data_IF_838158790289
#
_entry.id   IF_838158790289
#
_cell.length_a   1.000
_cell.length_b   1.000
_cell.length_c   1.000
_cell.angle_alpha   90.00
_cell.angle_beta   90.00
_cell.angle_gamma   90.00
#
_symmetry.space_group_name_H-M   'P 1'
#
loop_
_entity.id
_entity.type
_entity.pdbx_description
1 polymer ?
#
# COMPACT_ATOMS: atom_id res chain seq x y z
N UNK A 1 -3.96 27.70 -29.98
CA UNK A 1 -3.56 28.70 -28.30
C UNK A 1 -4.83 28.24 -27.90
N UNK A 2 -5.95 27.13 -27.92
CA UNK A 2 -7.37 26.85 -27.27
C UNK A 2 -7.53 25.88 -26.84
N UNK A 3 -8.11 26.09 -25.70
CA UNK A 3 -7.94 25.78 -23.98
C UNK A 3 -9.53 24.87 -24.21
N UNK A 4 -9.51 23.75 -24.91
CA UNK A 4 -10.19 22.49 -24.93
C UNK A 4 -10.18 21.61 -23.68
N UNK A 5 -10.92 22.10 -22.80
CA UNK A 5 -11.35 22.06 -21.56
C UNK A 5 -11.86 20.42 -21.24
N UNK A 6 -11.31 19.50 -20.35
CA UNK A 6 -11.87 18.35 -19.98
C UNK A 6 -13.01 18.24 -18.92
N UNK A 7 -13.44 17.90 -19.62
CA UNK A 7 -15.47 18.15 -18.62
C UNK A 7 -15.86 16.77 -18.52
N UNK A 8 -15.45 17.03 -17.18
CA UNK A 8 -16.20 15.27 -16.54
C UNK A 8 -17.59 15.73 -16.20
N UNK A 9 -18.68 15.09 -17.23
CA UNK A 9 -20.06 15.54 -16.36
C UNK A 9 -20.74 13.74 -15.66
N UNK A 10 -21.18 14.76 -14.62
CA UNK A 10 -21.69 13.55 -14.01
C UNK A 10 -23.10 13.44 -14.01
N UNK A 11 -23.98 12.63 -15.00
CA UNK A 11 -25.45 11.73 -15.04
C UNK A 11 -25.64 11.08 -13.94
N UNK A 12 -26.31 11.71 -13.10
CA UNK A 12 -27.16 10.71 -11.91
C UNK A 12 -28.40 9.66 -12.46
N UNK A 13 -28.85 8.22 -12.81
CA UNK A 13 -29.73 7.50 -13.51
C UNK A 13 -30.49 7.25 -12.46
N UNK A 14 -31.86 7.80 -12.23
CA UNK A 14 -32.96 7.57 -11.03
C UNK A 14 -33.54 6.48 -11.13
N UNK A 15 -32.71 5.37 -11.07
CA UNK A 15 -33.63 3.84 -11.37
C UNK A 15 -33.14 2.25 -11.32
N UNK A 16 -31.45 2.56 -10.64
CA UNK A 16 -30.56 1.63 -10.15
C UNK A 16 -29.73 2.23 -9.55
N UNK A 17 -29.73 1.29 -8.32
CA UNK A 17 -28.28 1.57 -7.28
C UNK A 17 -27.10 2.21 -7.29
N UNK A 18 -27.25 3.41 -7.26
CA UNK A 18 -25.69 4.66 -7.66
C UNK A 18 -24.65 4.27 -8.28
N UNK A 19 -24.96 3.73 -9.51
CA UNK A 19 -23.41 3.60 -10.36
C UNK A 19 -23.18 5.05 -11.37
N UNK A 20 -22.05 5.19 -10.74
CA UNK A 20 -20.99 6.41 -10.81
C UNK A 20 -19.83 5.91 -12.06
N UNK A 21 -20.51 6.08 -13.13
CA UNK A 21 -20.09 6.22 -14.29
C UNK A 21 -19.33 7.72 -14.90
N UNK A 22 -17.60 7.23 -14.52
CA UNK A 22 -16.98 8.56 -15.47
C UNK A 22 -16.87 8.58 -16.89
N UNK A 23 -17.29 8.96 -17.36
CA UNK A 23 -16.95 9.08 -19.31
C UNK A 23 -16.25 9.85 -19.33
N UNK A 24 -14.46 9.47 -20.03
CA UNK A 24 -13.23 10.61 -20.24
C UNK A 24 -13.76 10.59 -21.86
N UNK A 25 -14.36 11.69 -22.00
CA UNK A 25 -14.67 11.99 -23.61
C UNK A 25 -13.13 12.53 -24.56
N UNK A 26 -12.57 11.45 -25.35
CA UNK A 26 -11.07 12.04 -26.00
C UNK A 26 -11.39 12.64 -27.53
N UNK A 27 -11.14 13.52 -28.01
CA UNK A 27 -11.67 13.82 -29.35
C UNK A 27 -10.64 13.49 -30.15
N UNK A 28 -10.98 13.12 -31.01
CA UNK A 28 -9.69 12.98 -32.24
C UNK A 28 -10.81 12.05 -33.09
N UNK A 29 -10.59 12.78 -34.18
CA UNK A 29 -11.31 12.62 -35.53
C UNK A 29 -12.30 11.59 -36.07
N UNK A 30 -13.21 11.17 -35.94
CA UNK A 30 -14.54 10.62 -36.39
C UNK A 30 -14.87 9.26 -36.52
N UNK A 31 -14.55 8.64 -35.36
CA UNK A 31 -15.13 7.68 -34.57
C UNK A 31 -15.69 7.84 -33.02
N UNK A 32 -17.03 7.72 -33.21
CA UNK A 32 -17.55 7.16 -31.81
C UNK A 32 -17.37 5.85 -31.33
N UNK A 33 -15.61 5.71 -30.86
CA UNK A 33 -15.63 4.61 -29.96
C UNK A 33 -16.19 4.59 -28.80
N UNK A 34 -17.18 4.21 -28.21
CA UNK A 34 -18.00 3.88 -27.16
C UNK A 34 -16.66 2.92 -26.06
N UNK A 35 -15.91 3.86 -25.68
CA UNK A 35 -14.95 3.19 -24.50
C UNK A 35 -16.26 2.56 -23.57
N UNK A 36 -16.66 0.85 -23.97
CA UNK A 36 -17.45 0.19 -22.85
C UNK A 36 -16.20 0.14 -21.27
N UNK A 37 -16.95 0.85 -20.77
CA UNK A 37 -16.62 0.81 -19.13
C UNK A 37 -16.11 -0.59 -18.75
N UNK A 38 -14.72 -0.95 -19.09
CA UNK A 38 -14.48 -2.52 -18.84
C UNK A 38 -14.23 -2.74 -17.20
N UNK A 39 -15.20 -3.25 -17.01
CA UNK A 39 -15.81 -3.84 -15.53
C UNK A 39 -15.08 -4.92 -15.27
N UNK A 40 -13.98 -4.29 -14.71
CA UNK A 40 -12.66 -5.43 -14.62
C UNK A 40 -13.60 -6.77 -13.23
N UNK A 41 -13.36 -7.46 -13.67
CA UNK A 41 -14.29 -8.70 -12.83
C UNK A 41 -13.57 -8.62 -11.55
N UNK A 42 -14.01 -8.60 -10.10
CA UNK A 42 -13.62 -8.97 -9.30
C UNK A 42 -13.47 -10.37 -9.28
N UNK A 43 -12.16 -10.74 -9.27
CA UNK A 43 -11.33 -12.67 -9.27
C UNK A 43 -11.17 -12.80 -7.62
N UNK A 44 -10.84 -11.44 -6.78
CA UNK A 44 -10.43 -11.65 -5.28
C UNK A 44 -11.73 -11.88 -4.34
N UNK A 45 -12.18 -13.20 -4.44
CA UNK A 45 -13.24 -13.47 -3.29
C UNK A 45 -12.42 -13.98 -1.61
N UNK A 46 -13.55 -13.24 -0.26
CA UNK A 46 -13.04 -12.96 1.00
C UNK A 46 -11.92 -13.91 0.89
N UNK A 47 -11.60 -16.00 1.07
CA UNK A 47 -10.36 -16.15 1.29
C UNK A 47 -9.29 -15.62 0.81
N UNK A 48 -9.28 -15.30 -0.72
CA UNK A 48 -8.29 -15.18 -1.41
C UNK A 48 -7.79 -13.88 -0.85
N UNK A 49 -8.57 -12.87 -0.83
CA UNK A 49 -7.97 -11.51 -0.14
C UNK A 49 -7.75 -11.46 0.90
N UNK A 50 -8.09 -12.96 2.71
CA UNK A 50 -7.64 -12.47 3.94
C UNK A 50 -6.36 -13.54 3.42
N UNK A 51 -5.90 -14.47 2.67
CA UNK A 51 -4.80 -15.41 2.16
C UNK A 51 -3.51 -14.31 1.44
N UNK A 52 -3.76 -13.01 0.57
CA UNK A 52 -3.52 -12.51 0.17
C UNK A 52 -2.41 -11.09 1.14
N UNK A 53 -3.54 -10.53 2.35
CA UNK A 53 -3.07 -10.16 3.34
C UNK A 53 -2.04 -10.88 4.63
N UNK A 54 -2.84 -11.80 4.56
CA UNK A 54 -1.75 -12.58 5.70
C UNK A 54 0.09 -13.14 4.75
N UNK A 55 0.17 -12.83 3.66
CA UNK A 55 1.22 -13.56 3.17
C UNK A 55 1.99 -12.16 2.88
N UNK A 56 1.35 -11.17 2.52
CA UNK A 56 1.95 -9.78 2.95
C UNK A 56 2.90 -9.16 3.81
N UNK A 57 1.59 -10.09 5.09
CA UNK A 57 2.38 -9.09 6.29
C UNK A 57 3.07 -10.07 7.00
N UNK A 58 3.34 -11.50 6.68
CA UNK A 58 3.97 -12.38 7.31
C UNK A 58 4.77 -12.49 6.58
N UNK A 59 6.62 -11.77 7.03
CA UNK A 59 7.46 -11.80 6.20
C UNK A 59 8.58 -12.62 7.05
N UNK A 60 10.37 -12.27 6.12
CA UNK A 60 11.21 -12.62 6.81
C UNK A 60 11.55 -11.76 8.49
N UNK A 61 10.94 -10.83 8.81
CA UNK A 61 11.30 -10.26 10.23
C UNK A 61 10.63 -10.97 11.01
N UNK A 62 9.92 -12.42 11.21
CA UNK A 62 9.68 -12.47 12.36
C UNK A 62 11.07 -13.24 12.84
N UNK A 63 12.28 -13.38 12.26
CA UNK A 63 13.18 -14.23 12.41
C UNK A 63 14.41 -13.21 13.18
N UNK A 64 14.13 -12.35 13.06
CA UNK A 64 14.33 -11.16 13.25
C UNK A 64 14.83 -10.31 14.87
N UNK A 65 13.22 -9.53 14.16
CA UNK A 65 12.56 -8.83 15.59
C UNK A 65 12.83 -9.56 16.64
N UNK A 66 12.35 -10.61 17.27
CA UNK A 66 12.35 -11.45 18.76
C UNK A 66 14.13 -11.21 19.39
N UNK A 67 14.82 -11.18 18.28
CA UNK A 67 16.09 -10.92 18.86
C UNK A 67 16.75 -9.69 19.69
N UNK A 68 15.86 -8.98 18.33
CA UNK A 68 16.44 -7.30 18.70
C UNK A 68 15.36 -6.28 19.75
N UNK A 69 13.97 -7.45 19.72
CA UNK A 69 13.85 -7.01 20.80
C UNK A 69 13.86 -7.56 22.31
N UNK A 70 14.38 -8.65 22.63
CA UNK A 70 14.59 -9.03 23.33
C UNK A 70 16.03 -8.34 23.70
N UNK A 71 17.21 -8.32 23.07
CA UNK A 71 18.27 -7.27 23.27
C UNK A 71 18.15 -6.24 24.31
N UNK A 72 16.54 -5.38 23.47
CA UNK A 72 16.96 -3.90 23.63
C UNK A 72 15.81 -4.33 25.34
N UNK A 73 14.94 -5.00 25.70
CA UNK A 73 14.07 -5.02 26.82
C UNK A 73 14.53 -5.92 27.57
N UNK A 74 15.90 -7.14 27.49
CA UNK A 74 16.57 -7.80 28.48
C UNK A 74 15.50 -9.00 29.13
N UNK A 75 13.97 -8.52 28.90
CA UNK A 75 13.03 -9.59 29.58
C UNK A 75 12.49 -10.41 28.62
N UNK A 76 12.03 -11.43 28.93
CA UNK A 76 11.02 -12.60 27.60
C UNK A 76 9.58 -11.82 28.10
N UNK A 77 9.37 -11.44 29.44
CA UNK A 77 8.07 -11.26 29.61
C UNK A 77 7.44 -9.94 29.45
N UNK A 78 8.30 -8.70 29.27
CA UNK A 78 8.39 -7.76 28.79
C UNK A 78 8.46 -7.76 27.09
N UNK A 79 9.14 -8.24 26.56
CA UNK A 79 8.93 -8.27 25.12
C UNK A 79 7.68 -8.71 24.41
N UNK A 80 6.98 -9.94 25.25
CA UNK A 80 6.10 -10.32 24.85
C UNK A 80 4.80 -9.23 25.07
N UNK A 81 4.41 -8.24 25.78
CA UNK A 81 3.51 -7.23 26.13
C UNK A 81 4.31 -6.31 25.03
N UNK A 82 5.06 -5.66 24.63
CA UNK A 82 5.96 -5.07 23.60
C UNK A 82 5.15 -5.38 22.35
N UNK A 83 5.28 -6.93 21.87
CA UNK A 83 4.99 -7.63 20.31
C UNK A 83 2.75 -7.49 20.54
N UNK A 84 1.97 -7.53 21.87
CA UNK A 84 0.86 -7.43 22.14
C UNK A 84 0.21 -5.91 21.93
N UNK A 85 0.77 -5.39 22.66
CA UNK A 85 1.33 -3.93 21.85
C UNK A 85 1.35 -2.79 20.58
N UNK A 86 2.23 -3.36 20.18
CA UNK A 86 2.53 -3.34 18.60
C UNK A 86 1.24 -4.03 17.93
N UNK A 87 0.78 -5.36 17.90
CA UNK A 87 -0.22 -5.72 17.55
C UNK A 87 -1.26 -5.04 17.56
N UNK A 88 -1.76 -4.46 18.80
CA UNK A 88 -2.79 -3.59 19.05
C UNK A 88 -2.82 -2.23 18.00
N UNK A 89 -1.76 -1.56 18.29
CA UNK A 89 -1.11 -0.43 17.78
C UNK A 89 -1.66 -0.67 16.15
N UNK A 90 -1.20 -2.01 15.40
CA UNK A 90 -1.29 -2.00 14.01
C UNK A 90 -2.57 -2.45 13.17
N UNK A 91 -3.97 -3.09 14.62
CA UNK A 91 -4.90 -3.11 14.41
C UNK A 91 -5.79 -1.82 14.36
N UNK A 92 -5.40 -1.21 14.81
CA UNK A 92 -6.14 0.44 15.00
C UNK A 92 -5.62 0.99 13.98
N UNK A 93 -4.30 0.94 12.95
CA UNK A 93 -3.98 1.50 12.08
C UNK A 93 -4.81 0.85 10.51
N UNK A 94 -4.62 -0.61 10.67
CA UNK A 94 -5.61 -1.40 9.53
C UNK A 94 -6.93 -0.66 9.55
N UNK A 95 -7.68 -0.66 10.86
CA UNK A 95 -8.95 -0.24 10.95
C UNK A 95 -9.46 0.99 10.01
N UNK A 96 -8.42 2.22 10.72
CA UNK A 96 -8.67 3.48 9.77
C UNK A 96 -8.46 3.67 8.53
N UNK A 97 -7.52 2.86 7.89
CA UNK A 97 -7.11 2.70 6.41
C UNK A 97 -8.06 2.51 5.97
N UNK A 98 -8.64 1.22 6.69
CA UNK A 98 -9.87 0.64 5.48
C UNK A 98 -10.99 1.10 5.80
N UNK A 99 -11.45 1.98 6.75
CA UNK A 99 -12.17 3.35 6.53
C UNK A 99 -11.87 3.82 5.35
N UNK A 100 -10.88 4.47 5.18
CA UNK A 100 -10.28 5.36 4.10
C UNK A 100 -11.09 4.57 2.77
N UNK A 101 -10.23 3.78 2.84
CA UNK A 101 -10.17 2.83 1.50
C UNK A 101 -11.81 2.32 0.91
N UNK A 102 -12.48 2.31 1.69
CA UNK A 102 -14.28 1.94 1.76
C UNK A 102 -14.74 3.70 1.44
N UNK A 103 -13.83 4.63 1.64
CA UNK A 103 -14.82 5.91 0.89
C UNK A 103 -14.40 6.42 -0.06
N UNK A 104 -12.83 5.95 -0.33
CA UNK A 104 -12.42 6.20 -1.61
C UNK A 104 -11.96 5.05 -2.73
N UNK A 105 -12.88 4.06 -3.03
CA UNK A 105 -12.80 2.96 -3.99
C UNK A 105 -12.40 2.93 -5.06
N UNK A 106 -11.01 3.88 -5.60
CA UNK A 106 -10.67 4.14 -6.38
C UNK A 106 -8.64 3.22 -6.75
N UNK A 107 -8.30 2.92 -8.01
CA UNK A 107 -7.56 2.08 -8.33
C UNK A 107 -5.82 3.47 -8.04
N UNK A 108 -5.17 2.68 -7.16
CA UNK A 108 -3.68 3.47 -7.02
C UNK A 108 -3.42 3.69 -5.92
N UNK A 109 -3.75 3.11 -4.56
CA UNK A 109 -3.79 2.89 -3.05
C UNK A 109 -3.61 3.97 -2.77
N UNK A 110 -2.44 3.91 -1.63
CA UNK A 110 -1.91 5.48 -0.78
C UNK A 110 -1.98 6.67 -1.65
N UNK A 111 -1.38 6.65 -3.17
CA UNK A 111 -1.02 8.02 -3.80
C UNK A 111 -2.66 8.58 -4.05
N UNK A 112 -3.24 7.59 -4.09
CA UNK A 112 -4.77 8.46 -4.49
C UNK A 112 -5.25 9.76 -3.20
N UNK A 113 -4.89 8.99 -2.06
CA UNK A 113 -5.58 9.43 -1.20
C UNK A 113 -5.11 11.01 -0.72
N UNK A 114 -3.41 10.51 -1.41
CA UNK A 114 -2.95 12.07 -1.19
C UNK A 114 -2.84 13.03 -2.30
N UNK A 115 -3.66 12.62 -3.32
CA UNK A 115 -3.56 13.61 -4.51
C UNK A 115 -4.95 13.60 -4.17
N UNK A 116 -5.91 13.51 -4.29
CA UNK A 116 -7.14 13.89 -3.78
C UNK A 116 -7.17 15.16 -2.69
N UNK A 117 -6.58 14.89 -1.41
CA UNK A 117 -6.18 15.44 -0.40
C UNK A 117 -5.88 17.21 -0.81
N UNK A 118 -4.33 16.89 -1.46
CA UNK A 118 -3.24 17.87 -1.44
C UNK A 118 -3.44 18.05 -2.89
N UNK A 119 -4.00 17.48 -3.91
CA UNK A 119 -3.70 17.94 -5.70
C UNK A 119 -2.32 17.17 -5.88
N UNK A 120 -2.50 18.14 -7.15
CA UNK A 120 -1.03 17.61 -8.12
C UNK A 120 0.81 17.44 -7.66
N UNK A 121 0.67 18.47 -7.31
CA UNK A 121 1.87 19.10 -6.79
C UNK A 121 2.64 18.60 -6.06
N UNK A 122 2.09 18.44 -4.55
CA UNK A 122 2.69 17.76 -3.56
C UNK A 122 2.25 16.19 -3.40
N UNK A 123 1.45 15.66 -4.49
CA UNK A 123 1.39 14.31 -4.74
C UNK A 123 2.67 13.98 -5.68
N UNK A 124 3.04 14.63 -6.47
CA UNK A 124 3.87 14.14 -7.40
C UNK A 124 5.31 14.22 -6.41
N UNK A 125 5.73 15.04 -5.58
CA UNK A 125 6.78 14.89 -4.41
C UNK A 125 7.00 13.87 -3.74
N UNK A 126 5.49 13.53 -3.15
CA UNK A 126 5.11 12.49 -1.98
C UNK A 126 5.49 10.90 -2.57
N UNK A 127 4.97 11.09 -4.23
CA UNK A 127 5.48 9.32 -4.67
C UNK A 127 6.92 9.45 -5.27
N UNK A 128 7.17 10.48 -5.50
CA UNK A 128 8.70 10.30 -5.96
C UNK A 128 10.02 10.10 -4.17
N UNK A 129 9.60 10.50 -3.62
CA UNK A 129 10.16 10.36 -2.23
C UNK A 129 9.87 8.80 -1.55
N UNK A 130 8.52 8.52 -1.87
CA UNK A 130 8.29 7.28 -1.63
C UNK A 130 8.69 6.41 -2.52
N UNK A 131 8.89 5.83 -3.51
CA UNK A 131 9.76 5.73 -4.90
C UNK A 131 11.09 5.68 -4.68
N UNK A 132 11.97 6.85 -4.77
CA UNK A 132 13.14 7.00 -4.25
C UNK A 132 13.87 6.60 -3.27
N UNK A 133 13.07 7.08 -2.14
CA UNK A 133 13.87 7.07 -0.76
C UNK A 133 13.21 6.02 -0.18
N UNK A 134 11.61 5.98 0.32
CA UNK A 134 11.40 4.81 1.32
C UNK A 134 11.87 3.59 0.59
N UNK A 135 10.87 3.09 -0.45
CA UNK A 135 11.10 1.77 -1.07
C UNK A 135 12.97 1.16 -1.17
N UNK A 136 13.47 1.68 -1.56
CA UNK A 136 14.66 1.18 -1.67
C UNK A 136 15.80 1.10 -0.42
N UNK A 137 15.25 2.13 0.31
CA UNK A 137 15.69 2.09 1.84
C UNK A 137 15.57 0.81 2.87
N UNK A 138 13.95 0.43 2.82
CA UNK A 138 13.44 -0.64 2.72
C UNK A 138 14.66 -1.89 2.16
N UNK A 139 14.32 -1.43 1.15
CA UNK A 139 15.18 -2.74 0.52
C UNK A 139 16.51 -3.18 0.82
N UNK A 140 17.43 -2.00 0.66
CA UNK A 140 18.49 -2.18 1.29
C UNK A 140 18.53 -2.94 2.55
N UNK A 141 17.75 -2.25 3.93
CA UNK A 141 18.25 -2.93 5.05
C UNK A 141 17.36 -4.11 5.33
N UNK A 142 16.64 -4.80 4.39
CA UNK A 142 16.23 -6.26 4.50
C UNK A 142 17.68 -6.53 3.72
N UNK A 143 18.69 -6.49 2.97
CA UNK A 143 19.52 -7.48 2.46
C UNK A 143 21.07 -6.98 3.27
N UNK A 144 20.99 -5.78 4.09
CA UNK A 144 22.19 -5.86 4.69
C UNK A 144 21.74 -7.07 6.10
N UNK A 145 20.99 -7.19 6.82
CA UNK A 145 20.12 -8.32 7.60
C UNK A 145 20.46 -9.59 7.00
N UNK A 146 19.96 -9.62 5.68
CA UNK A 146 20.11 -10.99 5.78
C UNK A 146 21.61 -11.51 4.96
N UNK A 147 22.31 -10.68 4.51
CA UNK A 147 23.89 -10.86 4.66
C UNK A 147 23.92 -10.99 6.12
N UNK A 148 23.99 -10.46 6.60
CA UNK A 148 24.55 -10.75 8.47
C UNK A 148 24.26 -11.92 8.63
N UNK A 149 22.63 -12.43 8.83
CA UNK A 149 22.49 -14.13 8.91
C UNK A 149 22.83 -15.16 8.03
N UNK A 150 23.19 -14.89 6.54
CA UNK A 150 24.14 -15.81 5.88
C UNK A 150 25.19 -15.92 6.36
N UNK A 151 25.84 -14.82 6.49
CA UNK A 151 27.70 -14.84 7.25
C UNK A 151 27.59 -15.23 8.70
N UNK A 152 26.85 -15.47 9.31
CA UNK A 152 26.67 -15.98 10.96
C UNK A 152 27.21 -17.45 10.94
N UNK A 153 26.65 -18.43 9.86
CA UNK A 153 27.46 -19.74 10.21
C UNK A 153 29.08 -19.86 9.52
N UNK A 154 29.32 -19.07 8.98
CA UNK A 154 31.19 -18.99 8.48
C UNK A 154 31.58 -17.80 9.53
N UNK A 155 31.37 -17.42 10.41
CA UNK A 155 31.97 -16.49 11.54
C UNK A 155 31.71 -16.83 12.87
N UNK A 156 31.66 -17.79 13.10
CA UNK A 156 31.65 -18.58 14.87
C UNK A 156 32.37 -17.74 15.94
N UNK A 157 31.41 -16.54 16.39
CA UNK A 157 32.40 -15.71 17.69
C UNK A 157 32.86 -14.64 16.90
N UNK A 158 32.88 -14.09 15.67
CA UNK A 158 33.23 -12.85 15.86
C UNK A 158 32.05 -12.19 14.97
N UNK A 159 32.23 -10.57 14.94
CA UNK A 159 30.98 -10.15 15.03
C UNK A 159 31.58 -9.77 13.05
N UNK A 160 30.50 -9.71 12.00
CA UNK A 160 30.45 -9.79 10.41
C UNK A 160 30.77 -8.66 10.17
N UNK A 161 31.74 -8.18 9.16
CA UNK A 161 32.41 -6.86 8.93
C UNK A 161 30.65 -6.38 8.12
#
# INVERSE_FOLDING_TARGET
>A
QNWEGIYCTRRLNPGRSAEMVDHVVVGHHGQLHYAEALKMKQVIGLAGGIAMVSGTMIGSGIFMSPQFVLACVGSPGASLLIWALSGAVALFAVLSYTELGTILPESGGKFIYILKIYGSFPAFFAAVTFILLVKPFSIAAMSISIAEYAMAPFYFGCQPP
#
